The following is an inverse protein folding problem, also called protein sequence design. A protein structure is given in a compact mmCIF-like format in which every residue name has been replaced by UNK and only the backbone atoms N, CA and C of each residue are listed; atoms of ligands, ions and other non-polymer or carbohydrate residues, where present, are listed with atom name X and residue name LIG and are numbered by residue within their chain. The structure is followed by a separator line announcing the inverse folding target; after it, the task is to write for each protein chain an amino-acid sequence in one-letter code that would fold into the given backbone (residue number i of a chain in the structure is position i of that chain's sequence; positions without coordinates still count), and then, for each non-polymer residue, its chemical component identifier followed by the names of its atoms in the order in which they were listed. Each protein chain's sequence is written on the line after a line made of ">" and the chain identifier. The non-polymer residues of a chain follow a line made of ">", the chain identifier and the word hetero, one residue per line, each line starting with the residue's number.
data_IF_787705282254
#
_entry.id   IF_787705282254
#
_cell.length_a   1.000
_cell.length_b   1.000
_cell.length_c   1.000
_cell.angle_alpha   90.00
_cell.angle_beta   90.00
_cell.angle_gamma   90.00
#
_symmetry.space_group_name_H-M   'P 1'
#
loop_
_entity.id
_entity.type
_entity.pdbx_description
1 polymer ?
#
# COMPACT_ATOMS: atom_id res chain seq x y z
N UNK A 1 20.09 17.68 2.67
CA UNK A 1 19.42 17.22 3.62
C UNK A 1 18.05 17.11 3.78
N UNK A 2 17.40 15.44 4.11
CA UNK A 2 16.34 15.70 4.23
C UNK A 2 16.33 15.78 5.86
N UNK A 3 15.65 16.77 5.97
CA UNK A 3 15.09 17.46 7.43
C UNK A 3 14.21 16.19 8.21
N UNK A 4 14.91 16.08 9.29
CA UNK A 4 14.04 15.01 10.45
C UNK A 4 13.18 15.39 11.43
N UNK A 5 12.11 15.12 11.80
CA UNK A 5 11.53 15.48 12.66
C UNK A 5 11.06 14.67 13.86
N UNK A 6 11.33 15.09 15.15
CA UNK A 6 11.59 14.00 15.96
C UNK A 6 9.49 13.67 16.45
N UNK A 7 9.28 12.76 16.30
CA UNK A 7 8.09 12.51 16.87
C UNK A 7 7.77 11.56 17.81
N UNK A 8 7.14 11.77 19.83
CA UNK A 8 6.81 11.28 20.68
C UNK A 8 5.87 10.52 20.42
N UNK A 9 5.98 9.00 20.45
CA UNK A 9 4.59 8.28 20.47
C UNK A 9 4.61 7.36 22.06
N UNK A 10 3.73 7.14 22.38
CA UNK A 10 3.41 6.34 23.30
C UNK A 10 3.27 4.85 22.22
N UNK A 11 3.88 3.57 23.44
CA UNK A 11 3.97 2.04 22.96
C UNK A 11 3.35 1.56 23.78
N UNK A 12 2.71 0.06 23.73
CA UNK A 12 2.58 -0.94 24.73
C UNK A 12 4.10 -0.92 24.87
N UNK A 13 4.52 -1.91 26.10
CA UNK A 13 5.38 -2.38 26.41
C UNK A 13 5.92 -4.30 26.10
N UNK A 14 4.54 -4.51 25.55
CA UNK A 14 4.45 -5.65 24.38
C UNK A 14 5.45 -5.37 23.31
N UNK A 15 5.03 -4.57 22.58
CA UNK A 15 5.15 -3.63 21.81
C UNK A 15 6.61 -3.49 21.68
N UNK A 16 7.20 -2.37 22.91
CA UNK A 16 8.29 -2.16 22.89
C UNK A 16 9.67 -3.33 22.99
N UNK A 17 9.14 -4.10 23.50
CA UNK A 17 9.74 -5.87 23.50
C UNK A 17 9.95 -6.45 22.41
N UNK A 18 9.06 -5.98 21.23
CA UNK A 18 9.22 -6.96 20.57
C UNK A 18 9.80 -6.48 19.00
N UNK A 19 9.66 -4.97 19.28
CA UNK A 19 10.74 -4.12 18.74
C UNK A 19 12.27 -3.99 19.27
N UNK A 20 12.78 -4.06 20.32
CA UNK A 20 13.98 -4.34 20.95
C UNK A 20 14.14 -5.74 20.17
N UNK A 21 13.64 -6.79 20.50
CA UNK A 21 14.24 -8.38 19.33
C UNK A 21 14.21 -8.49 18.33
N UNK A 22 13.62 -7.15 17.66
CA UNK A 22 13.74 -6.93 15.71
C UNK A 22 14.94 -6.09 15.88
N UNK A 23 15.02 -4.87 16.39
CA UNK A 23 16.25 -3.93 16.47
C UNK A 23 17.59 -5.19 16.71
N UNK A 24 17.18 -5.63 17.70
CA UNK A 24 18.79 -7.19 17.62
C UNK A 24 18.67 -8.05 16.65
N UNK A 25 18.14 -8.92 16.11
CA UNK A 25 18.15 -9.75 15.40
C UNK A 25 18.62 -9.20 13.77
N UNK A 26 18.28 -7.75 13.58
CA UNK A 26 18.46 -7.21 12.43
C UNK A 26 19.81 -6.05 12.56
N UNK A 27 20.39 -6.11 13.44
CA UNK A 27 21.54 -4.62 14.33
C UNK A 27 20.58 -3.59 13.49
N UNK A 28 19.49 -3.13 13.64
CA UNK A 28 19.26 -2.20 13.36
C UNK A 28 18.74 -1.34 14.73
N UNK A 29 18.33 0.19 14.56
CA UNK A 29 18.26 0.80 15.79
C UNK A 29 16.72 0.64 16.28
N UNK A 30 16.08 1.18 17.27
CA UNK A 30 14.89 0.83 17.50
C UNK A 30 14.39 2.04 16.81
N UNK A 31 14.77 2.98 17.02
CA UNK A 31 14.28 4.52 15.98
C UNK A 31 14.32 4.64 14.73
N UNK A 32 15.14 3.87 13.98
CA UNK A 32 15.77 3.07 12.55
C UNK A 32 14.30 2.64 12.45
N UNK A 33 13.69 1.24 13.10
CA UNK A 33 12.77 0.68 12.68
C UNK A 33 11.18 1.10 13.01
N UNK A 34 10.77 2.19 14.36
CA UNK A 34 9.86 2.74 14.42
C UNK A 34 9.74 3.92 13.10
N UNK A 35 10.73 4.44 12.93
CA UNK A 35 10.47 5.33 11.45
C UNK A 35 10.36 4.68 10.31
N UNK A 36 10.78 3.68 9.99
CA UNK A 36 10.64 2.60 8.51
C UNK A 36 8.81 2.23 8.72
N UNK A 37 8.61 1.56 10.32
CA UNK A 37 7.65 1.64 9.98
C UNK A 37 6.25 2.25 9.83
N UNK A 38 6.28 3.60 10.56
CA UNK A 38 5.36 4.22 9.87
C UNK A 38 5.60 4.90 9.29
N UNK A 39 6.36 5.05 8.51
CA UNK A 39 6.56 5.94 7.05
C UNK A 39 5.46 4.79 5.96
N UNK A 40 6.07 3.96 6.26
CA UNK A 40 5.44 2.39 5.15
C UNK A 40 4.14 2.37 5.50
N UNK A 41 3.54 2.98 7.11
CA UNK A 41 2.01 2.84 7.05
C UNK A 41 1.44 4.38 6.32
N UNK A 42 2.20 5.35 6.98
CA UNK A 42 1.49 6.51 6.57
C UNK A 42 1.69 6.61 4.49
N UNK A 43 2.62 5.67 3.99
CA UNK A 43 2.44 5.91 2.46
C UNK A 43 1.25 4.98 2.09
N UNK A 44 1.04 3.73 2.54
CA UNK A 44 -0.07 3.21 2.16
C UNK A 44 -1.55 3.70 2.55
N UNK A 45 -1.36 3.92 3.39
CA UNK A 45 -2.19 4.43 3.84
C UNK A 45 -2.86 5.69 3.44
N UNK A 46 -1.97 6.85 2.66
CA UNK A 46 -2.42 8.05 2.21
C UNK A 46 -2.46 7.45 0.55
N UNK A 47 -2.07 6.71 -0.11
CA UNK A 47 -2.42 5.83 -1.20
C UNK A 47 -3.56 5.49 -1.72
N UNK A 48 -4.01 4.62 -0.79
CA UNK A 48 -5.51 4.32 -0.44
C UNK A 48 -7.01 5.49 0.17
N UNK A 49 -6.69 6.06 1.00
CA UNK A 49 -7.02 7.70 0.58
C UNK A 49 -7.50 8.57 -0.19
N UNK A 50 -6.32 8.53 -0.75
CA UNK A 50 -6.09 9.36 -2.32
C UNK A 50 -6.85 8.80 -3.32
N UNK A 51 -6.73 7.67 -3.32
CA UNK A 51 -7.35 6.36 -4.43
C UNK A 51 -9.01 6.14 -4.47
N UNK A 52 -9.11 6.42 -2.93
CA UNK A 52 -10.65 6.72 -2.43
C UNK A 52 -11.22 7.50 -3.10
N UNK A 53 -10.75 8.97 -2.30
CA UNK A 53 -11.06 10.33 -2.45
C UNK A 53 -11.41 10.33 -4.08
N UNK A 54 -10.47 10.22 -5.27
CA UNK A 54 -10.13 10.39 -6.25
C UNK A 54 -11.41 8.94 -7.10
N UNK A 55 -11.48 8.39 -6.60
CA UNK A 55 -12.84 7.41 -7.35
C UNK A 55 -14.17 8.10 -6.86
N UNK A 56 -14.53 8.76 -5.98
CA UNK A 56 -15.30 9.02 -5.18
C UNK A 56 -15.90 10.62 -6.18
N UNK A 57 -14.70 11.02 -6.18
CA UNK A 57 -14.86 12.62 -7.14
C UNK A 57 -15.21 12.33 -8.68
N UNK A 58 -14.67 11.26 -9.65
CA UNK A 58 -14.73 10.35 -10.50
C UNK A 58 -16.20 10.14 -10.67
N UNK A 59 -16.79 9.55 -9.80
CA UNK A 59 -18.58 8.97 -9.49
C UNK A 59 -18.97 10.04 -9.58
N UNK A 60 -19.04 11.10 -9.15
CA UNK A 60 -19.92 12.41 -8.63
C UNK A 60 -19.34 13.04 -9.55
N UNK A 61 -18.63 13.26 -11.09
CA UNK A 61 -18.40 13.74 -12.01
C UNK A 61 -19.16 12.81 -13.33
N UNK A 62 -19.57 11.47 -13.09
CA UNK A 62 -20.24 10.82 -14.02
C UNK A 62 -18.64 9.97 -14.87
N UNK A 63 -17.48 10.29 -14.76
CA UNK A 63 -16.44 9.28 -15.08
C UNK A 63 -16.30 8.20 -14.56
N UNK A 64 -17.23 7.24 -14.87
CA UNK A 64 -17.31 5.73 -14.88
C UNK A 64 -17.74 5.19 -16.30
N UNK A 65 -17.73 4.21 -16.05
CA UNK A 65 -18.02 3.17 -17.09
C UNK A 65 -19.16 2.12 -16.76
N UNK A 66 -20.32 1.71 -17.53
CA UNK A 66 -20.95 0.98 -17.37
C UNK A 66 -20.33 -0.34 -17.03
N UNK A 67 -20.72 -1.21 -16.22
CA UNK A 67 -20.71 -2.50 -15.46
C UNK A 67 -20.38 -3.36 -16.83
N UNK A 68 -21.54 -3.56 -17.67
CA UNK A 68 -21.16 -4.77 -18.67
C UNK A 68 -19.86 -4.64 -19.29
N UNK A 69 -19.42 -2.93 -19.64
CA UNK A 69 -18.38 -2.72 -20.94
C UNK A 69 -16.87 -2.87 -19.92
N UNK A 70 -17.30 -2.45 -18.49
CA UNK A 70 -15.84 -2.63 -17.73
C UNK A 70 -15.90 -4.16 -17.46
N UNK A 71 -16.73 -5.10 -17.60
CA UNK A 71 -16.49 -6.79 -17.73
C UNK A 71 -16.21 -7.53 -19.11
N UNK A 72 -16.80 -6.80 -20.02
CA UNK A 72 -16.32 -6.95 -21.18
C UNK A 72 -14.94 -6.67 -21.64
N UNK A 73 -13.75 -5.92 -20.73
CA UNK A 73 -12.81 -5.35 -21.20
C UNK A 73 -12.16 -6.21 -20.62
N UNK A 74 -11.94 -6.54 -18.93
CA UNK A 74 -11.64 -7.65 -18.37
C UNK A 74 -11.72 -9.33 -18.63
N UNK A 75 -12.59 -9.47 -19.46
CA UNK A 75 -12.73 -10.75 -19.54
C UNK A 75 -11.80 -10.93 -21.00
N UNK A 76 -11.49 -9.81 -21.82
CA UNK A 76 -11.08 -9.76 -23.17
C UNK A 76 -9.21 -10.06 -22.73
N UNK A 77 -9.01 -9.29 -21.52
CA UNK A 77 -7.71 -8.85 -20.85
C UNK A 77 -7.11 -10.23 -20.57
N UNK A 78 -7.99 -11.33 -19.48
CA UNK A 78 -7.76 -12.46 -19.07
C UNK A 78 -7.96 -13.55 -20.43
N UNK A 79 -8.32 -13.40 -21.07
CA UNK A 79 -8.43 -14.34 -22.27
C UNK A 79 -7.20 -14.21 -23.34
N UNK A 80 -6.77 -13.04 -23.36
CA UNK A 80 -5.52 -12.34 -24.20
C UNK A 80 -4.25 -12.99 -23.88
N UNK A 81 -4.19 -12.60 -22.08
CA UNK A 81 -3.42 -13.76 -21.12
C UNK A 81 -2.87 -15.27 -21.07
N UNK A 82 -4.83 -15.69 -21.18
CA UNK A 82 -4.39 -17.20 -21.11
C UNK A 82 -3.95 -17.77 -23.06
N UNK A 83 -3.77 -17.26 -23.47
CA UNK A 83 -4.08 -17.39 -25.26
C UNK A 83 -2.12 -17.60 -25.17
N UNK A 84 -1.50 -15.93 -24.75
CA UNK A 84 -0.14 -16.17 -24.60
C UNK A 84 0.28 -16.84 -23.81
N UNK A 85 0.15 -18.03 -22.62
CA UNK A 85 0.94 -18.73 -22.04
C UNK A 85 0.42 -19.88 -22.60
N UNK A 86 -0.47 -20.32 -23.38
CA UNK A 86 -0.74 -21.50 -23.81
C UNK A 86 0.22 -21.63 -25.35
N UNK A 87 0.61 -20.61 -25.76
CA UNK A 87 1.18 -20.18 -27.01
C UNK A 87 2.72 -20.26 -27.09
N UNK A 88 2.79 -20.43 -25.64
CA UNK A 88 4.41 -20.43 -25.16
C UNK A 88 5.12 -21.92 -24.47
N UNK A 89 4.03 -22.48 -24.74
CA UNK A 89 4.02 -24.30 -24.34
C UNK A 89 4.16 -24.89 -25.67
#
# INVERSE_FOLDING_TARGET
>A
MTASTTMTIRVSSETKLKLEQIATDTRRSKSFLAAEAVSAYVDRELDIIEGIKRGMADAEAGRVVPHDDAMAEVDAVIEAAKARRAGKA
#
